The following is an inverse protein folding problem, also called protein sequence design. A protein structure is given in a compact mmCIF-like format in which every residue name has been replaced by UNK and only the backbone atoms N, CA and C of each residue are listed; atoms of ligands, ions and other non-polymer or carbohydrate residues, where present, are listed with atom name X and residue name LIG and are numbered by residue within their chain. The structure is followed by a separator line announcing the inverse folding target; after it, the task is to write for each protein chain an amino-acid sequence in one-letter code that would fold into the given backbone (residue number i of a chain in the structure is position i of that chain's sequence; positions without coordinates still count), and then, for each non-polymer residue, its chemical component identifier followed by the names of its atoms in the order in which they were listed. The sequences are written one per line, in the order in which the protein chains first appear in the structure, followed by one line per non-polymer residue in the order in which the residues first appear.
data_IF_595231545983
#
_entry.id   IF_595231545983
#
_cell.length_a   1.000
_cell.length_b   1.000
_cell.length_c   1.000
_cell.angle_alpha   90.00
_cell.angle_beta   90.00
_cell.angle_gamma   90.00
#
_symmetry.space_group_name_H-M   'P 1'
#
loop_
_entity.id
_entity.type
_entity.pdbx_description
1 polymer ?
#
# COMPACT_ATOMS: atom_id res chain seq x y z
N UNK A 1 -68.46 -20.90 -38.90
CA UNK A 1 -67.91 -19.66 -37.49
C UNK A 1 -66.66 -19.78 -37.53
N UNK A 2 -65.49 -18.69 -37.75
CA UNK A 2 -63.99 -18.93 -37.54
C UNK A 2 -63.69 -18.27 -36.64
N UNK A 3 -63.27 -18.69 -35.00
CA UNK A 3 -62.41 -18.12 -34.03
C UNK A 3 -61.12 -17.64 -34.31
N UNK A 4 -60.19 -16.68 -34.38
CA UNK A 4 -59.36 -16.14 -34.41
C UNK A 4 -58.50 -16.75 -32.86
N UNK A 5 -57.76 -17.74 -33.03
CA UNK A 5 -56.62 -18.03 -31.64
C UNK A 5 -55.41 -16.75 -31.74
N UNK A 6 -55.34 -16.09 -30.81
CA UNK A 6 -54.72 -15.26 -30.34
C UNK A 6 -53.55 -15.74 -29.56
N UNK A 7 -52.10 -15.73 -30.29
CA UNK A 7 -50.95 -16.02 -29.28
C UNK A 7 -50.44 -14.53 -28.37
N UNK A 8 -50.55 -14.51 -27.80
CA UNK A 8 -49.26 -13.92 -26.73
C UNK A 8 -48.27 -14.56 -26.55
N UNK A 9 -47.09 -13.65 -27.66
CA UNK A 9 -45.86 -14.16 -27.42
C UNK A 9 -45.35 -13.55 -25.97
N UNK A 10 -44.66 -14.68 -25.00
CA UNK A 10 -43.84 -13.80 -23.57
C UNK A 10 -42.39 -13.64 -24.54
N UNK A 11 -42.36 -12.31 -24.84
CA UNK A 11 -40.72 -12.14 -25.02
C UNK A 11 -39.77 -11.97 -23.89
N UNK A 12 -39.25 -12.85 -23.57
CA UNK A 12 -38.31 -13.22 -22.51
C UNK A 12 -36.72 -12.32 -23.17
N UNK A 13 -37.23 -11.23 -22.59
CA UNK A 13 -36.35 -9.77 -22.25
C UNK A 13 -34.78 -10.52 -21.85
N UNK A 14 -34.03 -11.47 -21.86
CA UNK A 14 -32.74 -11.61 -21.63
C UNK A 14 -31.48 -10.34 -21.16
N UNK A 15 -31.55 -9.53 -19.98
CA UNK A 15 -31.02 -8.73 -19.87
C UNK A 15 -29.26 -9.21 -19.61
N UNK A 16 -28.97 -9.20 -20.04
CA UNK A 16 -27.23 -9.52 -20.25
C UNK A 16 -26.70 -8.60 -19.60
N UNK A 17 -26.37 -9.14 -18.66
CA UNK A 17 -25.27 -7.96 -17.11
C UNK A 17 -23.94 -7.78 -17.96
N UNK A 18 -23.92 -6.38 -18.10
CA UNK A 18 -22.70 -5.85 -18.57
C UNK A 18 -21.36 -6.66 -17.67
N UNK A 19 -20.80 -7.55 -18.01
CA UNK A 19 -19.52 -7.99 -17.08
C UNK A 19 -19.01 -6.65 -17.04
N UNK A 20 -18.75 -6.40 -15.53
CA UNK A 20 -17.85 -5.26 -15.33
C UNK A 20 -16.41 -5.56 -15.68
N UNK A 21 -15.96 -5.27 -16.69
CA UNK A 21 -14.25 -5.27 -17.05
C UNK A 21 -14.06 -4.88 -15.60
N UNK A 22 -12.49 -5.56 -15.00
CA UNK A 22 -11.88 -5.57 -14.04
C UNK A 22 -10.74 -4.10 -14.61
N UNK A 23 -11.29 -3.51 -13.29
CA UNK A 23 -10.51 -1.91 -13.22
C UNK A 23 -8.98 -2.19 -13.96
N UNK A 24 -8.59 -0.76 -14.96
CA UNK A 24 -7.01 -1.59 -15.62
C UNK A 24 -6.04 -1.22 -14.27
N UNK A 25 -5.44 -2.41 -14.12
CA UNK A 25 -3.96 -2.49 -13.49
C UNK A 25 -3.07 -1.88 -13.68
N UNK A 26 -2.14 -1.51 -13.26
CA UNK A 26 -0.20 -1.56 -13.58
C UNK A 26 0.78 -2.13 -12.99
N UNK A 27 1.47 -2.78 -13.54
CA UNK A 27 2.44 -3.70 -13.06
C UNK A 27 3.90 -3.36 -13.23
N UNK A 28 4.78 -2.55 -12.77
CA UNK A 28 6.01 -2.15 -12.83
C UNK A 28 7.27 -3.47 -12.52
N UNK A 29 8.04 -3.92 -13.34
CA UNK A 29 9.25 -5.24 -13.26
C UNK A 29 10.38 -4.72 -13.29
N UNK A 30 11.39 -5.37 -12.48
CA UNK A 30 12.68 -5.36 -12.42
C UNK A 30 12.88 -3.92 -12.55
N UNK A 31 12.69 -2.57 -12.58
CA UNK A 31 12.82 -1.58 -13.28
C UNK A 31 13.70 -0.86 -12.45
N UNK A 32 14.71 0.16 -13.01
CA UNK A 32 14.78 1.16 -11.92
C UNK A 32 14.81 2.44 -12.99
N UNK A 33 13.62 3.49 -12.14
CA UNK A 33 12.94 4.53 -12.63
C UNK A 33 12.33 4.96 -11.78
N UNK A 34 11.76 6.45 -12.22
CA UNK A 34 11.04 7.45 -11.29
C UNK A 34 9.92 7.70 -11.64
N UNK A 35 8.84 7.68 -11.14
CA UNK A 35 7.42 7.26 -11.95
C UNK A 35 6.52 8.62 -10.78
N UNK A 36 5.67 9.02 -11.62
CA UNK A 36 4.87 9.68 -11.61
C UNK A 36 3.48 9.50 -12.07
N UNK A 37 2.65 8.89 -11.16
CA UNK A 37 1.26 8.61 -11.09
C UNK A 37 0.13 9.28 -11.08
N UNK A 38 -0.69 9.77 -11.86
CA UNK A 38 -1.78 11.05 -11.91
C UNK A 38 -3.20 10.06 -12.25
N UNK A 39 -4.13 9.86 -11.28
CA UNK A 39 -5.21 9.69 -10.82
C UNK A 39 -6.60 10.85 -11.41
N UNK A 40 -6.93 10.07 -12.50
CA UNK A 40 -8.24 10.72 -13.54
C UNK A 40 -8.96 10.36 -13.76
N UNK A 41 -10.31 11.09 -13.55
CA UNK A 41 -11.64 10.47 -14.13
C UNK A 41 -11.56 10.17 -15.63
N UNK A 42 -11.27 8.63 -15.77
CA UNK A 42 -10.18 8.00 -16.41
C UNK A 42 -10.68 6.42 -16.51
N UNK A 43 -10.77 5.65 -17.65
CA UNK A 43 -11.40 3.83 -17.46
C UNK A 43 -9.90 3.43 -17.84
N UNK A 44 -9.02 4.12 -18.70
CA UNK A 44 -7.90 3.33 -19.39
C UNK A 44 -6.59 3.66 -18.56
N UNK A 45 -5.46 3.31 -18.78
CA UNK A 45 -4.16 3.50 -18.34
C UNK A 45 -2.88 3.93 -19.38
N UNK A 46 -2.37 4.96 -19.42
CA UNK A 46 -1.91 5.30 -20.32
C UNK A 46 -0.20 5.73 -19.85
N UNK A 47 0.42 5.37 -20.42
CA UNK A 47 2.19 5.58 -20.17
C UNK A 47 2.74 6.31 -21.27
N UNK A 48 3.50 7.36 -20.35
CA UNK A 48 4.12 8.32 -21.12
C UNK A 48 5.70 8.04 -20.52
N UNK A 49 6.61 7.60 -21.61
CA UNK A 49 7.93 7.55 -20.97
C UNK A 49 8.53 9.67 -21.23
N UNK A 50 8.98 10.37 -20.25
CA UNK A 50 10.13 11.02 -20.31
C UNK A 50 11.10 11.21 -20.99
N UNK A 51 11.61 10.73 -20.31
CA UNK A 51 13.42 10.26 -20.35
C UNK A 51 13.78 9.03 -19.95
N UNK A 52 14.47 8.57 -21.12
CA UNK A 52 15.20 7.30 -21.13
C UNK A 52 16.67 7.04 -20.61
N UNK A 53 17.04 5.88 -20.49
CA UNK A 53 18.50 5.69 -20.45
C UNK A 53 18.82 4.79 -20.98
N UNK A 54 20.13 4.72 -22.12
CA UNK A 54 20.38 3.67 -23.01
C UNK A 54 20.71 2.70 -22.41
N UNK A 55 20.97 1.94 -21.22
CA UNK A 55 21.12 0.90 -20.33
C UNK A 55 20.41 0.53 -19.52
N UNK A 56 18.86 1.04 -19.25
CA UNK A 56 17.97 0.88 -18.42
C UNK A 56 16.64 0.97 -19.56
N UNK A 57 16.78 0.41 -20.55
CA UNK A 57 15.31 0.10 -21.40
C UNK A 57 14.17 0.06 -20.53
N UNK A 58 13.02 0.53 -21.56
CA UNK A 58 11.59 0.23 -20.44
C UNK A 58 10.77 -0.22 -21.59
N UNK A 59 10.19 -1.51 -21.29
CA UNK A 59 8.76 -2.23 -22.52
C UNK A 59 7.99 -2.38 -21.56
N UNK A 60 6.99 -1.62 -22.19
CA UNK A 60 5.78 -1.29 -22.14
C UNK A 60 4.46 -2.10 -23.09
N UNK A 61 3.42 -2.75 -22.45
CA UNK A 61 2.89 -3.85 -22.98
C UNK A 61 1.34 -3.57 -22.43
N UNK A 62 0.53 -3.55 -23.23
CA UNK A 62 -0.95 -3.18 -22.67
C UNK A 62 -1.82 -4.61 -22.98
N UNK A 63 -2.57 -5.73 -22.37
CA UNK A 63 -2.91 -6.33 -22.18
C UNK A 63 -4.01 -6.72 -21.46
N UNK A 64 -5.48 -7.50 -21.88
CA UNK A 64 -6.21 -8.09 -20.74
C UNK A 64 -6.75 -6.97 -19.69
N UNK A 65 -6.07 -5.41 -19.74
CA UNK A 65 -7.07 -4.21 -18.69
C UNK A 65 -5.47 -4.20 -17.92
N UNK A 66 -4.51 -4.82 -18.25
CA UNK A 66 -3.60 -4.90 -17.72
C UNK A 66 -2.29 -3.70 -18.42
N UNK A 67 -1.71 -3.24 -17.72
CA UNK A 67 -0.36 -2.42 -18.37
C UNK A 67 0.74 -2.86 -17.63
N UNK A 68 1.62 -3.34 -18.35
CA UNK A 68 3.42 -4.18 -17.75
C UNK A 68 3.84 -3.00 -17.86
N UNK A 69 5.13 -2.89 -17.58
CA UNK A 69 6.12 -1.84 -17.27
C UNK A 69 7.36 -2.62 -17.48
N UNK A 70 8.31 -2.89 -18.16
CA UNK A 70 9.65 -4.10 -17.82
C UNK A 70 10.69 -3.30 -17.76
N UNK A 71 11.49 -2.80 -16.51
CA UNK A 71 12.99 -3.01 -16.96
C UNK A 71 13.89 -4.18 -17.80
N UNK A 72 13.48 -5.27 -17.69
CA UNK A 72 14.64 -6.09 -18.00
C UNK A 72 15.89 -6.22 -17.60
N UNK A 73 15.83 -5.97 -16.04
CA UNK A 73 16.56 -5.90 -14.89
C UNK A 73 16.75 -7.28 -13.95
N UNK A 74 16.13 -8.15 -14.14
CA UNK A 74 15.91 -9.48 -13.32
C UNK A 74 17.21 -9.71 -12.75
N UNK A 75 17.20 -9.74 -11.46
CA UNK A 75 18.65 -10.19 -10.51
C UNK A 75 19.74 -9.80 -10.59
N UNK A 76 19.44 -8.48 -11.35
CA UNK A 76 20.20 -7.35 -12.12
C UNK A 76 20.28 -6.14 -10.62
N UNK A 77 19.47 -6.09 -10.40
CA UNK A 77 19.38 -4.80 -9.10
C UNK A 77 20.20 -5.15 -8.20
N UNK A 78 21.69 -4.59 -7.56
CA UNK A 78 22.10 -5.15 -6.55
C UNK A 78 21.73 -4.86 -4.93
N UNK A 79 21.88 -3.40 -5.11
CA UNK A 79 21.83 -2.27 -4.04
C UNK A 79 21.35 -1.40 -4.42
N UNK A 80 20.93 -0.94 -3.52
CA UNK A 80 19.97 1.12 -3.43
C UNK A 80 20.53 1.36 -2.22
N UNK A 81 20.69 2.81 -2.07
CA UNK A 81 22.10 3.51 -1.35
C UNK A 81 21.15 5.14 -1.34
N UNK A 82 20.60 5.32 -0.22
CA UNK A 82 20.34 7.25 -0.47
C UNK A 82 18.92 6.79 -0.36
N UNK A 83 18.22 8.17 -0.10
CA UNK A 83 16.62 8.26 0.03
C UNK A 83 16.69 9.51 -1.07
N UNK A 84 15.12 9.55 -1.38
CA UNK A 84 14.91 11.01 -2.64
C UNK A 84 15.86 11.06 -3.77
N UNK A 85 16.34 12.46 -3.60
CA UNK A 85 17.26 13.13 -4.66
C UNK A 85 18.33 12.72 -4.24
N UNK A 86 19.03 11.96 -3.15
CA UNK A 86 19.89 11.61 -2.80
C UNK A 86 20.35 9.73 -3.40
N UNK A 87 19.38 9.07 -3.65
CA UNK A 87 19.38 8.01 -3.84
C UNK A 87 19.76 7.37 -5.02
N UNK A 88 20.61 6.37 -4.66
CA UNK A 88 20.90 5.82 -6.50
C UNK A 88 21.30 4.33 -5.94
N UNK A 89 20.96 3.71 -7.25
CA UNK A 89 21.09 2.08 -7.30
C UNK A 89 21.92 1.43 -8.53
N UNK A 90 22.45 0.43 -7.64
CA UNK A 90 24.01 -0.22 -8.63
C UNK A 90 22.83 -1.42 -9.09
N UNK A 91 23.41 -1.48 -10.60
CA UNK A 91 23.22 -2.63 -11.53
C UNK A 91 23.85 -2.99 -11.97
N UNK A 92 23.64 -4.48 -12.19
CA UNK A 92 25.16 -5.48 -12.64
C UNK A 92 25.04 -4.74 -14.25
N UNK A 93 26.25 -4.94 -14.84
CA UNK A 93 26.30 -4.52 -16.04
C UNK A 93 25.88 -3.09 -16.38
N UNK A 94 25.65 -2.05 -15.23
CA UNK A 94 25.30 -0.56 -15.74
C UNK A 94 26.71 0.36 -14.93
N UNK A 95 26.37 -0.55 -13.81
CA UNK A 95 27.06 0.30 -12.23
C UNK A 95 25.89 0.82 -11.52
N UNK A 96 26.31 2.15 -10.43
CA UNK A 96 26.03 3.06 -10.10
C UNK A 96 24.99 4.04 -10.63
N UNK A 97 23.69 3.92 -10.49
CA UNK A 97 22.25 4.88 -11.52
C UNK A 97 22.22 5.64 -9.98
N UNK A 98 22.48 7.35 -10.22
CA UNK A 98 22.20 7.91 -9.51
C UNK A 98 20.64 8.49 -9.86
N UNK A 99 19.72 8.96 -9.02
CA UNK A 99 18.55 9.14 -8.87
C UNK A 99 18.10 10.16 -9.88
N UNK A 100 19.00 11.28 -10.16
CA UNK A 100 18.75 11.82 -11.39
C UNK A 100 18.29 11.34 -12.46
N UNK A 101 19.26 10.14 -13.02
CA UNK A 101 19.95 9.76 -14.46
C UNK A 101 18.88 8.50 -14.74
N UNK A 102 18.13 7.95 -13.70
CA UNK A 102 17.23 7.37 -13.58
C UNK A 102 16.58 7.58 -15.05
N UNK A 103 15.45 6.63 -15.61
CA UNK A 103 14.44 7.14 -17.09
C UNK A 103 13.29 7.91 -15.65
N UNK A 104 12.63 8.34 -16.49
CA UNK A 104 11.24 8.71 -16.03
C UNK A 104 10.08 8.35 -17.00
N UNK A 105 8.63 8.14 -16.23
CA UNK A 105 7.88 7.66 -17.02
C UNK A 105 6.80 8.86 -15.98
N UNK A 106 5.58 8.89 -16.83
CA UNK A 106 4.18 9.11 -16.22
C UNK A 106 3.27 8.40 -16.40
N UNK A 107 2.20 7.79 -15.64
CA UNK A 107 0.99 7.10 -15.63
C UNK A 107 0.09 7.63 -15.06
N UNK A 108 -1.09 8.01 -16.30
CA UNK A 108 -2.77 8.39 -16.25
C UNK A 108 -3.18 7.06 -16.01
N UNK A 109 -3.80 7.14 -14.95
CA UNK A 109 -4.56 5.89 -14.48
C UNK A 109 -5.88 6.39 -14.13
N UNK A 110 -6.71 5.80 -13.86
CA UNK A 110 -8.59 5.77 -13.27
C UNK A 110 -8.28 6.37 -11.39
N UNK A 111 -9.07 7.01 -11.47
CA UNK A 111 -9.08 7.15 -9.24
C UNK A 111 -9.13 6.17 -8.97
N UNK A 112 -9.43 4.79 -9.05
CA UNK A 112 -9.34 3.63 -8.63
C UNK A 112 -7.67 2.86 -8.60
N UNK A 113 -7.06 3.36 -8.23
CA UNK A 113 -5.50 2.98 -8.45
C UNK A 113 -5.06 1.57 -8.11
N UNK A 114 -4.44 0.92 -8.95
CA UNK A 114 -3.99 -0.57 -8.66
C UNK A 114 -2.97 -0.67 -9.54
N UNK A 115 -1.57 -0.47 -8.60
CA UNK A 115 -0.66 -0.64 -9.13
C UNK A 115 0.84 -1.72 -8.20
N UNK A 116 1.02 -2.44 -9.27
CA UNK A 116 2.04 -3.57 -8.39
C UNK A 116 3.63 -3.14 -8.89
N UNK A 117 4.61 -2.48 -7.91
CA UNK A 117 6.04 -2.10 -8.11
C UNK A 117 7.13 -3.16 -8.25
N UNK A 118 7.90 -3.23 -8.48
CA UNK A 118 9.04 -4.42 -8.53
C UNK A 118 10.48 -3.31 -9.08
N UNK A 119 11.40 -3.70 -7.83
CA UNK A 119 12.86 -3.49 -8.42
C UNK A 119 13.42 -2.37 -7.66
N UNK A 120 13.69 -0.84 -7.86
CA UNK A 120 14.04 0.31 -7.92
C UNK A 120 12.78 1.43 -8.36
N UNK A 121 11.86 1.19 -7.84
CA UNK A 121 11.26 2.69 -8.23
C UNK A 121 10.81 3.56 -7.30
N UNK A 122 11.09 4.84 -7.67
CA UNK A 122 10.94 5.62 -6.89
C UNK A 122 9.62 6.78 -7.64
N UNK A 123 8.79 6.95 -6.86
CA UNK A 123 7.29 6.95 -7.16
C UNK A 123 6.65 8.30 -6.57
N UNK A 124 5.97 8.75 -6.97
CA UNK A 124 4.52 9.60 -6.94
C UNK A 124 3.36 9.48 -7.11
N UNK A 125 2.16 9.25 -6.20
CA UNK A 125 1.08 9.09 -6.69
C UNK A 125 0.35 10.46 -6.48
N UNK A 126 -0.38 10.75 -7.15
CA UNK A 126 -1.62 11.97 -6.86
C UNK A 126 -2.77 11.53 -6.06
N UNK A 127 -4.11 12.60 -5.82
CA UNK A 127 -4.55 12.28 -5.29
C UNK A 127 -5.65 11.09 -5.74
N UNK A 128 -6.25 10.28 -4.88
CA UNK A 128 -6.95 8.99 -6.07
C UNK A 128 -8.48 8.72 -5.47
N UNK A 129 -9.07 8.68 -5.84
CA UNK A 129 -10.47 7.52 -4.84
C UNK A 129 -9.96 6.37 -3.97
N UNK A 130 -10.06 5.33 -4.47
CA UNK A 130 -9.02 3.90 -3.70
C UNK A 130 -7.52 3.62 -4.60
N UNK A 131 -7.08 3.38 -3.44
CA UNK A 131 -5.73 2.98 -3.80
C UNK A 131 -5.09 1.53 -3.43
N UNK A 132 -4.79 0.73 -4.46
CA UNK A 132 -3.85 -0.75 -4.32
C UNK A 132 -2.59 -0.45 -4.75
N UNK A 133 -1.35 -0.19 -3.42
CA UNK A 133 0.05 -0.04 -3.82
C UNK A 133 0.39 -1.29 -3.22
N UNK A 134 1.09 -2.36 -4.48
CA UNK A 134 2.54 -3.48 -3.67
C UNK A 134 3.73 -2.89 -4.63
N UNK A 135 4.86 -3.06 -3.31
CA UNK A 135 6.24 -2.17 -3.68
C UNK A 135 6.96 -3.31 -2.83
N UNK A 136 7.77 -3.65 -4.31
CA UNK A 136 8.34 -5.04 -3.63
C UNK A 136 10.19 -4.79 -4.13
N UNK A 137 10.69 -4.09 -3.53
CA UNK A 137 12.42 -3.88 -3.58
C UNK A 137 12.51 -2.80 -2.77
N UNK A 138 13.90 -1.84 -4.07
CA UNK A 138 13.80 -0.76 -2.53
C UNK A 138 13.57 0.56 -2.85
N UNK A 139 12.73 0.97 -3.97
CA UNK A 139 11.88 2.25 -4.05
C UNK A 139 11.06 2.52 -3.32
N UNK A 140 10.87 4.22 -3.57
CA UNK A 140 10.29 4.75 -2.26
C UNK A 140 8.86 5.15 -2.81
N UNK A 141 7.87 5.37 -2.02
CA UNK A 141 6.75 6.07 -2.26
C UNK A 141 6.45 7.68 -2.10
N UNK A 142 5.92 8.69 -2.72
CA UNK A 142 5.13 9.31 -2.14
C UNK A 142 3.68 9.37 -2.74
N UNK A 143 2.91 9.05 -1.64
CA UNK A 143 1.37 9.40 -1.79
C UNK A 143 0.43 10.20 -1.24
N UNK A 144 -0.49 10.97 -2.48
CA UNK A 144 -1.16 11.98 -1.59
C UNK A 144 -2.35 11.45 -0.92
N UNK A 145 -3.43 12.31 -0.92
CA UNK A 145 -4.55 11.78 -0.09
C UNK A 145 -5.04 10.75 -1.09
N UNK A 146 -5.68 9.82 -0.25
CA UNK A 146 -6.39 8.46 -0.53
C UNK A 146 -7.70 8.91 -0.05
N UNK A 147 -8.91 9.10 -0.86
CA UNK A 147 -10.61 9.15 -0.61
C UNK A 147 -11.08 8.22 0.34
N UNK A 148 -11.01 7.26 -0.13
CA UNK A 148 -11.34 5.76 0.50
C UNK A 148 -10.52 4.65 1.15
N UNK A 149 -10.14 3.54 0.42
CA UNK A 149 -9.54 2.65 0.68
C UNK A 149 -8.20 2.58 0.30
N UNK A 150 -7.29 2.54 1.23
CA UNK A 150 -5.70 2.16 0.98
C UNK A 150 -5.58 0.66 1.32
N UNK A 151 -4.88 0.08 0.40
CA UNK A 151 -4.37 -0.69 0.26
C UNK A 151 -3.25 -0.79 0.04
N UNK A 152 -1.73 -0.95 0.92
CA UNK A 152 -0.12 -0.83 0.65
C UNK A 152 0.25 -2.23 1.03
N UNK A 153 1.17 -2.86 0.77
CA UNK A 153 1.74 -3.61 0.58
C UNK A 153 3.07 -3.45 0.12
N UNK A 154 4.08 -3.17 1.26
CA UNK A 154 5.21 -2.58 1.41
C UNK A 154 6.71 -3.92 1.46
N UNK A 155 7.49 -4.58 0.48
CA UNK A 155 7.76 -5.80 0.53
C UNK A 155 9.09 -5.20 -0.07
N UNK A 156 10.45 -5.50 1.00
CA UNK A 156 11.79 -5.49 1.07
C UNK A 156 11.87 -4.10 1.66
N UNK A 157 12.76 -2.75 1.17
CA UNK A 157 13.21 -1.61 2.24
C UNK A 157 13.49 -0.70 1.73
N UNK A 158 12.36 -0.31 0.89
CA UNK A 158 11.35 1.21 0.34
C UNK A 158 10.51 1.88 1.45
N UNK A 159 10.61 2.98 1.34
CA UNK A 159 9.80 3.88 2.47
C UNK A 159 8.50 4.10 1.66
N UNK A 160 7.47 4.31 2.24
CA UNK A 160 6.16 4.84 1.94
C UNK A 160 5.57 5.99 2.66
N UNK A 161 5.38 7.54 2.12
CA UNK A 161 4.75 8.47 2.76
C UNK A 161 3.14 8.28 2.27
N UNK A 162 2.27 8.23 2.95
CA UNK A 162 0.96 8.59 2.70
C UNK A 162 0.34 9.91 3.22
N UNK A 163 -0.44 10.31 2.22
CA UNK A 163 -1.14 11.82 3.17
C UNK A 163 -2.58 10.83 3.87
N UNK A 164 -3.77 12.05 3.73
CA UNK A 164 -4.56 11.10 4.52
C UNK A 164 -5.11 9.78 3.68
N UNK A 165 -6.41 9.75 4.78
CA UNK A 165 -6.77 8.12 4.14
C UNK A 165 -8.37 7.83 4.75
N UNK A 166 -9.23 7.37 3.98
CA UNK A 166 -10.37 6.77 4.75
C UNK A 166 -10.54 5.74 5.58
N UNK A 167 -9.83 4.69 5.12
CA UNK A 167 -9.26 3.60 5.46
C UNK A 167 -8.26 3.15 4.73
N UNK A 168 -7.55 1.92 6.39
CA UNK A 168 -5.83 1.19 5.77
C UNK A 168 -5.83 -0.12 5.83
N UNK A 169 -5.44 -0.78 4.92
CA UNK A 169 -4.67 -2.04 5.34
C UNK A 169 -3.46 -1.87 4.46
N UNK A 170 -2.10 -2.01 6.00
CA UNK A 170 -0.58 -1.68 5.86
C UNK A 170 -0.33 -3.11 5.59
N UNK A 171 0.82 -3.67 4.79
CA UNK A 171 1.30 -5.08 5.18
C UNK A 171 2.89 -4.60 4.71
N UNK A 172 3.62 -5.06 6.03
CA UNK A 172 5.08 -4.80 5.90
C UNK A 172 5.98 -5.83 5.99
N UNK A 173 6.49 -6.27 4.78
CA UNK A 173 7.70 -7.69 4.69
C UNK A 173 8.59 -6.99 4.65
N UNK A 174 9.77 -6.70 5.35
CA UNK A 174 11.18 -6.53 5.39
C UNK A 174 11.58 -5.34 6.16
N UNK A 175 12.09 -4.24 5.79
CA UNK A 175 12.86 -3.10 6.54
C UNK A 175 12.29 -2.27 6.23
N UNK A 176 11.75 -1.82 5.33
CA UNK A 176 10.65 -0.21 4.86
C UNK A 176 9.77 -0.31 5.58
N UNK A 177 9.97 1.44 5.88
CA UNK A 177 8.46 1.96 6.77
C UNK A 177 7.41 2.52 6.00
N UNK A 178 6.17 2.85 6.54
CA UNK A 178 5.31 3.31 5.96
C UNK A 178 4.86 4.55 7.28
N UNK A 179 4.55 5.88 6.58
CA UNK A 179 3.94 6.93 7.33
C UNK A 179 2.76 7.43 6.49
N UNK A 180 1.93 7.41 7.44
CA UNK A 180 0.10 7.94 7.13
C UNK A 180 0.00 9.32 7.87
N UNK A 181 -0.60 9.99 7.43
CA UNK A 181 -0.86 11.19 8.27
C UNK A 181 -2.63 10.84 8.71
N UNK A 182 -3.55 11.14 8.47
CA UNK A 182 -4.97 10.73 9.23
C UNK A 182 -5.76 9.64 8.26
N UNK A 183 -5.84 9.04 9.48
CA UNK A 183 -6.80 7.59 8.89
C UNK A 183 -7.74 7.94 9.99
N UNK A 184 -9.06 7.92 8.44
CA UNK A 184 -10.38 8.32 9.25
C UNK A 184 -11.57 7.48 9.38
N UNK A 185 -11.12 6.02 9.31
CA UNK A 185 -12.08 4.81 9.71
C UNK A 185 -10.76 3.89 10.04
N UNK A 186 -11.66 2.42 10.06
CA UNK A 186 -10.88 1.06 10.35
C UNK A 186 -9.51 1.51 10.07
N UNK A 187 -8.26 0.74 10.82
CA UNK A 187 -6.54 0.65 10.22
C UNK A 187 -6.70 -0.65 10.33
N UNK A 188 -5.75 -1.75 9.46
CA UNK A 188 -5.33 -2.97 9.67
C UNK A 188 -4.01 -2.64 9.42
N UNK A 189 -3.09 -3.41 9.84
CA UNK A 189 -1.56 -3.17 10.09
C UNK A 189 -1.20 -4.41 9.90
N UNK A 190 -0.65 -5.64 9.32
CA UNK A 190 0.42 -6.77 9.69
C UNK A 190 1.85 -6.82 9.13
N UNK A 191 2.80 -6.61 10.01
CA UNK A 191 3.94 -6.74 9.97
C UNK A 191 5.21 -7.95 9.80
N UNK A 192 5.84 -8.55 9.18
CA UNK A 192 6.60 -9.45 9.37
C UNK A 192 8.13 -8.87 8.90
N UNK A 193 8.84 -8.48 10.07
CA UNK A 193 10.23 -7.97 9.74
C UNK A 193 10.32 -6.91 11.07
N UNK A 194 11.28 -5.88 10.14
CA UNK A 194 12.25 -4.69 11.14
C UNK A 194 11.46 -3.61 10.93
N UNK A 195 10.44 -3.12 9.65
CA UNK A 195 10.31 -1.58 8.90
C UNK A 195 8.99 -0.98 10.50
N UNK A 196 9.07 0.10 10.18
CA UNK A 196 8.44 0.71 11.06
C UNK A 196 6.81 1.26 10.29
N UNK A 197 5.90 1.07 11.11
CA UNK A 197 4.38 1.96 11.00
C UNK A 197 4.21 3.25 11.57
N UNK A 198 4.40 4.60 11.34
CA UNK A 198 3.89 5.92 11.70
C UNK A 198 2.35 6.41 11.12
N UNK A 199 1.72 6.30 12.50
CA UNK A 199 0.33 7.19 11.74
C UNK A 199 0.08 8.78 12.36
N UNK A 200 -0.48 9.61 12.00
CA UNK A 200 -0.38 11.39 12.73
C UNK A 200 -1.68 10.67 13.55
N UNK A 201 -2.68 10.57 13.42
CA UNK A 201 -3.91 10.33 13.71
C UNK A 201 -4.95 8.89 13.66
N UNK A 202 -5.60 8.06 14.28
CA UNK A 202 -6.30 7.42 14.05
C UNK A 202 -7.61 7.68 14.69
N UNK A 203 -9.12 7.89 13.50
CA UNK A 203 -10.19 7.87 14.28
C UNK A 203 -11.16 6.51 13.60
N UNK A 204 -10.72 5.31 14.45
CA UNK A 204 -11.76 4.46 14.23
C UNK A 204 -11.31 2.73 14.43
N UNK A 205 -11.53 1.87 14.39
CA UNK A 205 -11.08 0.39 15.06
C UNK A 205 -9.52 0.23 14.48
N UNK A 206 -8.47 -0.62 15.43
CA UNK A 206 -7.49 -1.09 15.30
C UNK A 206 -7.23 -2.54 15.06
N UNK A 207 -6.63 -3.27 14.00
CA UNK A 207 -5.92 -4.01 14.25
C UNK A 207 -4.41 -4.16 13.95
N UNK A 208 -3.76 -4.90 14.75
CA UNK A 208 -2.47 -4.81 14.61
C UNK A 208 -1.99 -6.32 15.29
N UNK A 209 -1.01 -6.74 13.70
CA UNK A 209 -0.57 -7.95 14.46
C UNK A 209 1.32 -7.67 13.55
N UNK A 210 2.33 -8.19 14.82
CA UNK A 210 3.48 -7.71 14.44
C UNK A 210 4.21 -9.46 14.63
N UNK A 211 4.94 -9.55 13.65
CA UNK A 211 5.81 -11.17 13.80
C UNK A 211 7.39 -10.52 13.61
N UNK A 212 7.80 -10.05 14.57
CA UNK A 212 9.02 -9.29 14.54
C UNK A 212 9.52 -8.49 15.26
N UNK A 213 10.22 -7.69 14.95
CA UNK A 213 11.09 -6.17 15.86
C UNK A 213 10.58 -4.61 15.61
N UNK A 214 9.74 -4.81 14.56
CA UNK A 214 9.34 -3.37 14.39
C UNK A 214 8.42 -2.74 15.15
N UNK A 215 7.83 -1.55 14.86
CA UNK A 215 6.77 -0.62 15.66
C UNK A 215 5.84 -0.33 14.97
N UNK A 216 4.60 -0.21 15.42
CA UNK A 216 3.27 0.73 15.12
C UNK A 216 3.26 1.92 16.29
N UNK A 217 3.37 3.03 15.70
CA UNK A 217 3.20 4.09 16.23
C UNK A 217 1.65 5.19 15.71
N UNK A 218 0.94 5.55 16.60
CA UNK A 218 -0.10 6.03 16.19
C UNK A 218 0.03 7.38 17.34
N UNK A 219 0.34 8.58 16.69
CA UNK A 219 0.46 9.93 17.48
C UNK A 219 -0.73 10.42 18.28
N UNK A 220 -2.10 9.98 17.96
CA UNK A 220 -3.32 10.44 18.49
C UNK A 220 -4.48 9.97 17.80
N UNK A 221 -6.07 10.17 18.44
CA UNK A 221 -7.32 9.89 17.75
C UNK A 221 -8.04 9.28 18.48
N UNK A 222 -9.37 8.94 18.31
CA UNK A 222 -10.22 8.20 18.56
C UNK A 222 -10.36 7.04 18.17
N UNK A 223 -9.77 5.85 18.69
CA UNK A 223 -9.47 4.66 18.52
C UNK A 223 -10.84 3.70 19.12
N UNK A 224 -11.48 3.36 18.17
CA UNK A 224 -12.77 2.38 18.61
C UNK A 224 -12.33 1.14 19.38
N UNK A 225 -12.75 -0.23 18.79
CA UNK A 225 -12.45 -1.78 19.38
C UNK A 225 -10.64 -1.44 18.60
N UNK A 226 -9.53 -1.86 19.63
CA UNK A 226 -8.07 -2.04 19.68
C UNK A 226 -7.88 -3.69 19.72
N UNK A 227 -7.23 -4.60 18.94
CA UNK A 227 -6.94 -5.71 18.92
C UNK A 227 -5.00 -5.37 18.30
N UNK A 228 -4.60 -6.17 19.63
CA UNK A 228 -2.90 -6.19 19.60
C UNK A 228 -2.26 -7.63 19.51
N UNK A 229 -2.07 -8.13 18.20
CA UNK A 229 -1.17 -9.22 18.91
C UNK A 229 0.40 -8.93 18.39
N UNK A 230 1.47 -9.26 19.26
CA UNK A 230 3.08 -9.10 18.83
C UNK A 230 3.37 -10.47 18.96
N UNK A 231 4.49 -10.77 18.34
CA UNK A 231 5.00 -12.08 18.29
C UNK A 231 6.60 -11.84 17.79
N UNK A 232 7.46 -11.41 18.83
CA UNK A 232 8.73 -10.97 19.04
C UNK A 232 9.07 -9.74 19.96
N UNK A 233 10.30 -9.00 19.02
CA UNK A 233 10.41 -7.76 19.86
C UNK A 233 9.49 -6.70 19.62
N UNK A 234 9.17 -6.31 18.71
CA UNK A 234 8.25 -5.21 18.17
C UNK A 234 7.28 -4.15 19.72
N UNK A 235 6.77 -3.51 19.31
CA UNK A 235 5.86 -2.82 19.96
C UNK A 235 4.78 -1.79 19.34
N UNK A 236 3.70 -1.49 20.07
CA UNK A 236 2.54 -0.58 19.56
C UNK A 236 2.29 0.53 20.69
N UNK A 237 2.98 1.67 20.03
CA UNK A 237 2.49 2.52 20.65
C UNK A 237 1.23 3.70 20.16
N UNK A 238 0.26 3.84 21.22
CA UNK A 238 -0.67 4.40 20.56
C UNK A 238 -0.95 6.30 21.74
N UNK A 239 -0.90 7.01 21.06
CA UNK A 239 -1.20 8.30 21.82
C UNK A 239 -2.56 8.40 21.70
N UNK A 240 -3.28 8.19 21.96
CA UNK A 240 -5.11 8.02 22.04
C UNK A 240 -5.80 7.70 22.76
N UNK A 241 -6.86 7.59 22.79
CA UNK A 241 -8.16 7.15 23.25
C UNK A 241 -8.97 5.80 22.94
N UNK A 242 -8.55 4.84 23.34
CA UNK A 242 -9.14 3.50 22.98
C UNK A 242 -10.52 3.20 23.68
N UNK A 243 -11.63 2.71 22.82
CA UNK A 243 -12.79 2.36 23.35
C UNK A 243 -12.60 1.01 24.27
N UNK A 244 -12.02 -0.01 23.32
CA UNK A 244 -11.44 -1.31 24.16
C UNK A 244 -10.29 -1.59 23.87
N UNK A 245 -9.19 -2.73 24.81
CA UNK A 245 -8.49 -2.96 23.75
C UNK A 245 -8.08 -4.75 24.34
N UNK A 246 -7.79 -5.39 23.57
CA UNK A 246 -7.37 -6.98 23.34
C UNK A 246 -5.46 -6.86 23.04
N UNK A 247 -5.05 -7.06 23.92
CA UNK A 247 -3.43 -7.26 23.81
C UNK A 247 -3.62 -9.03 24.04
N UNK A 248 -2.33 -9.70 23.17
CA UNK A 248 -1.62 -10.35 22.79
C UNK A 248 -0.02 -10.20 22.85
N UNK A 249 0.56 -10.82 23.64
CA UNK A 249 2.43 -10.25 23.56
C UNK A 249 2.61 -11.71 23.74
N UNK A 250 3.73 -12.38 22.95
CA UNK A 250 4.42 -13.71 22.96
C UNK A 250 6.05 -12.95 22.72
N UNK A 251 6.97 -12.54 23.71
CA UNK A 251 8.18 -11.81 23.88
C UNK A 251 8.32 -11.37 24.43
N UNK A 252 9.24 -9.92 24.02
CA UNK A 252 9.87 -9.23 24.49
C UNK A 252 9.17 -7.34 24.67
N UNK A 253 7.92 -7.24 23.29
CA UNK A 253 7.89 -6.43 22.65
C UNK A 253 6.74 -5.78 24.45
N UNK A 254 6.38 -4.08 23.77
CA UNK A 254 5.34 -3.68 24.40
C UNK A 254 3.83 -3.02 23.62
N UNK A 255 3.24 -2.83 24.43
CA UNK A 255 1.88 -2.29 24.30
C UNK A 255 1.73 -1.10 24.94
N UNK A 256 1.56 -0.08 24.45
CA UNK A 256 1.25 1.21 25.49
C UNK A 256 -0.09 1.97 24.38
N UNK A 257 -0.55 2.55 25.10
CA UNK A 257 -1.93 3.57 25.35
C UNK A 257 -2.02 4.20 26.12
N UNK A 258 -2.56 5.57 25.48
CA UNK A 258 -2.64 6.81 26.31
C UNK A 258 -3.79 6.64 27.50
N UNK A 259 -5.06 5.92 26.71
CA UNK A 259 -6.56 5.86 27.40
C UNK A 259 -6.96 4.97 27.32
N UNK A 260 -7.73 4.03 27.90
CA UNK A 260 -8.76 2.83 27.52
C UNK A 260 -9.49 3.34 28.33
N UNK A 261 -10.99 3.73 28.12
CA UNK A 261 -12.58 3.67 28.36
C UNK A 261 -13.19 2.60 29.01
N UNK A 262 -13.16 1.48 28.02
CA UNK A 262 -14.05 -0.06 27.93
C UNK A 262 -13.22 -1.00 28.73
N UNK A 263 -13.69 -2.27 27.76
CA UNK A 263 -13.09 -3.37 28.13
C UNK A 263 -11.41 -3.75 27.71
N UNK A 264 -10.66 -4.32 28.80
CA UNK A 264 -9.17 -4.36 28.51
C UNK A 264 -9.17 -6.12 28.88
N UNK A 265 -8.69 -6.88 28.02
CA UNK A 265 -7.76 -7.96 27.95
C UNK A 265 -6.24 -8.16 27.69
N UNK A 266 -5.60 -8.20 28.54
CA UNK A 266 -4.26 -8.89 28.73
C UNK A 266 -3.99 -9.99 28.52
N UNK A 267 -3.20 -10.52 27.53
CA UNK A 267 -1.85 -12.06 27.66
C UNK A 267 -0.83 -11.83 27.06
N UNK A 268 -0.13 -11.74 28.09
CA UNK A 268 1.52 -11.95 28.25
C UNK A 268 2.08 -13.13 28.17
N UNK A 269 3.18 -13.21 27.52
CA UNK A 269 3.86 -14.90 27.38
C UNK A 269 5.16 -13.98 27.25
N UNK A 270 5.90 -13.93 28.12
CA UNK A 270 7.30 -13.19 27.96
C UNK A 270 8.04 -12.13 28.86
N UNK A 271 8.59 -11.61 28.22
CA UNK A 271 9.16 -10.34 29.50
C UNK A 271 8.28 -8.71 29.16
N UNK A 272 7.59 -9.01 28.15
CA UNK A 272 7.24 -7.43 27.51
C UNK A 272 5.80 -6.95 28.73
N UNK A 273 5.30 -5.81 28.00
CA UNK A 273 4.08 -5.30 29.27
C UNK A 273 3.02 -4.85 28.68
N UNK A 274 1.84 -4.62 28.68
CA UNK A 274 0.85 -3.69 28.13
C UNK A 274 0.65 -2.47 29.41
N UNK A 275 0.51 -1.36 28.87
CA UNK A 275 0.71 -0.34 29.76
C UNK A 275 -0.15 0.64 29.15
N UNK A 276 -1.18 0.77 30.39
CA UNK A 276 -2.32 2.42 30.16
C UNK A 276 -2.15 3.24 31.00
N UNK A 277 -1.67 4.52 30.42
CA UNK A 277 -1.80 5.64 31.04
C UNK A 277 -0.18 6.69 30.10
#
# INVERSE_FOLDING_TARGET
MRLPVIFLGLGVALSAGAAQAAPPSVEIKDAVVRVTVIPEARSDVKVEILSNHAQLPLQVRAQGGRVTIDGDLDRKIRHCEGEGAGASVSVAGVGAVAYANMPQIVIRAPRDVDLDSGGAVFGAIGKSDNLRLSNAGCGDWTVANVAGELTLNQAGSGDTHVGSVGRANLRVAGSGDIKTQAVKGPMSVNMAGSGDVWTASLDGALDVKIAGSGDVKIAGGRVGAMAVSVAGSGGVDVNGRAESLKARIAGSGDVKVKAVSGAVSKAVLGSGDVIIG
#
